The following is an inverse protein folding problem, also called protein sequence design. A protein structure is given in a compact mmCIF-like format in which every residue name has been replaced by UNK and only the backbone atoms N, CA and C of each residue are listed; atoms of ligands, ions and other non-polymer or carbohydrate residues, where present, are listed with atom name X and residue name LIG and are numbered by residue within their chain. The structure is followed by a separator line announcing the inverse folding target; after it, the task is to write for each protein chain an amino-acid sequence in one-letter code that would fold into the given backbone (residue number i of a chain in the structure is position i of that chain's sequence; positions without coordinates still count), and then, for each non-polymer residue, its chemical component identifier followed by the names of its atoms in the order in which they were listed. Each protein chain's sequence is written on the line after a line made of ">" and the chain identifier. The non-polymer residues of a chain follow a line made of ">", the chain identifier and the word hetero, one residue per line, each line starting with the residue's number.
data_IF_070322122139
#
_entry.id   IF_070322122139
#
_cell.length_a   1.000
_cell.length_b   1.000
_cell.length_c   1.000
_cell.angle_alpha   90.00
_cell.angle_beta   90.00
_cell.angle_gamma   90.00
#
_symmetry.space_group_name_H-M   'P 1'
#
loop_
_entity.id
_entity.type
_entity.pdbx_description
1 polymer ?
#
# COMPACT_ATOMS: atom_id res chain seq x y z
N UNK A 1 44.26 -20.91 -52.04
CA UNK A 1 43.85 -18.93 -51.20
C UNK A 1 42.83 -19.01 -50.17
N UNK A 2 42.79 -19.18 -49.07
CA UNK A 2 41.78 -19.55 -48.61
C UNK A 2 40.29 -18.60 -48.56
N UNK A 3 39.07 -18.99 -47.68
CA UNK A 3 37.90 -17.98 -47.37
C UNK A 3 36.86 -18.47 -48.12
N UNK A 4 36.02 -19.45 -47.03
CA UNK A 4 35.52 -19.07 -45.56
C UNK A 4 34.61 -19.06 -45.28
N UNK A 5 33.24 -20.94 -45.42
CA UNK A 5 32.34 -21.01 -44.83
C UNK A 5 31.88 -19.63 -43.65
N UNK A 6 30.53 -19.10 -44.38
CA UNK A 6 29.83 -18.55 -43.24
C UNK A 6 28.04 -18.97 -43.52
N UNK A 7 28.43 -19.95 -41.72
CA UNK A 7 26.63 -20.34 -41.55
C UNK A 7 25.89 -19.29 -41.01
N UNK A 8 25.04 -19.42 -41.80
CA UNK A 8 23.50 -18.43 -41.79
C UNK A 8 23.27 -18.97 -40.06
N UNK A 9 23.51 -18.32 -38.67
CA UNK A 9 23.41 -18.82 -37.58
C UNK A 9 22.12 -18.23 -37.27
N UNK A 10 21.30 -19.21 -36.85
CA UNK A 10 19.73 -18.51 -36.48
C UNK A 10 19.59 -17.59 -35.52
N UNK A 11 18.82 -16.35 -35.16
CA UNK A 11 19.23 -15.40 -34.36
C UNK A 11 17.99 -15.94 -34.22
N UNK A 12 17.30 -16.14 -33.34
CA UNK A 12 15.81 -16.47 -32.20
C UNK A 12 15.88 -15.43 -31.20
N UNK A 13 15.07 -14.08 -32.01
CA UNK A 13 15.09 -12.89 -31.12
C UNK A 13 13.88 -13.73 -30.20
N UNK A 14 14.42 -13.92 -28.87
CA UNK A 14 13.39 -14.17 -27.64
C UNK A 14 12.72 -12.91 -27.67
N UNK A 15 11.50 -12.24 -28.41
CA UNK A 15 10.49 -11.59 -27.78
C UNK A 15 9.89 -11.71 -26.53
N UNK A 16 10.63 -11.46 -25.12
CA UNK A 16 10.38 -11.53 -23.83
C UNK A 16 9.28 -10.85 -23.80
N UNK A 17 7.81 -11.06 -23.98
CA UNK A 17 6.50 -10.27 -23.78
C UNK A 17 6.73 -9.77 -22.21
N UNK A 18 6.88 -8.69 -21.98
CA UNK A 18 6.50 -7.86 -20.92
C UNK A 18 5.35 -7.32 -20.90
N UNK A 19 4.48 -8.52 -20.74
CA UNK A 19 3.32 -8.15 -19.88
C UNK A 19 3.35 -7.66 -19.08
N UNK A 20 2.82 -6.03 -19.46
CA UNK A 20 2.24 -5.14 -18.76
C UNK A 20 1.20 -5.22 -18.00
N UNK A 21 0.99 -6.08 -17.06
CA UNK A 21 -0.42 -6.53 -16.71
C UNK A 21 -0.66 -4.83 -15.90
N UNK A 22 -1.73 -4.62 -16.60
CA UNK A 22 -2.47 -3.68 -16.64
C UNK A 22 -3.14 -3.63 -15.08
N UNK A 23 -2.10 -3.70 -13.82
CA UNK A 23 -2.85 -3.62 -12.95
C UNK A 23 -3.67 -2.17 -12.30
N UNK A 24 -5.07 -2.83 -12.93
CA UNK A 24 -6.11 -2.14 -12.46
C UNK A 24 -5.88 -1.60 -11.09
N UNK A 25 -5.45 -0.32 -10.70
CA UNK A 25 -4.63 0.01 -9.49
C UNK A 25 -6.21 0.12 -8.57
N UNK A 26 -6.40 -1.00 -7.94
CA UNK A 26 -7.43 -1.04 -6.86
C UNK A 26 -6.93 0.15 -5.56
N UNK A 27 -7.79 1.36 -5.45
CA UNK A 27 -7.71 1.99 -4.87
C UNK A 27 -7.65 1.38 -3.56
N UNK A 28 -6.29 2.32 -3.04
CA UNK A 28 -5.59 1.69 -1.62
C UNK A 28 -6.35 1.94 -0.43
N UNK A 29 -7.39 2.45 -0.90
CA UNK A 29 -8.13 2.56 0.82
C UNK A 29 -7.82 2.75 1.43
N UNK A 30 -7.79 4.22 1.98
CA UNK A 30 -7.18 5.10 3.04
C UNK A 30 -8.17 5.07 4.13
N UNK A 31 -8.73 4.26 5.16
CA UNK A 31 -9.49 4.27 6.27
C UNK A 31 -9.38 5.69 6.74
N UNK A 32 -10.61 6.45 7.05
CA UNK A 32 -11.17 7.97 7.67
C UNK A 32 -10.52 7.93 8.81
N UNK A 33 -10.32 7.07 9.57
CA UNK A 33 -9.51 7.15 11.22
C UNK A 33 -8.03 6.76 11.01
N UNK A 34 -7.27 6.46 10.12
CA UNK A 34 -5.87 6.32 10.04
C UNK A 34 -4.92 7.58 9.98
N UNK A 35 -3.57 7.17 10.91
CA UNK A 35 -2.71 8.16 10.95
C UNK A 35 -2.56 9.42 9.71
N UNK A 36 -3.44 9.40 8.32
CA UNK A 36 -3.50 10.49 7.20
C UNK A 36 -4.45 11.39 7.89
N UNK A 37 -6.03 10.85 9.11
CA UNK A 37 -6.57 12.20 9.67
C UNK A 37 -5.37 13.04 10.43
N UNK A 38 -4.26 12.62 11.12
CA UNK A 38 -3.55 13.58 11.79
C UNK A 38 -3.01 14.98 11.06
N UNK A 39 -2.44 13.88 9.91
CA UNK A 39 -1.76 15.03 8.54
C UNK A 39 -2.67 16.23 8.43
N UNK A 40 -3.58 15.52 8.48
CA UNK A 40 -5.10 16.63 8.15
C UNK A 40 -5.76 17.61 9.56
N UNK A 41 -5.17 17.55 10.82
CA UNK A 41 -5.77 18.24 11.68
C UNK A 41 -6.77 17.45 12.13
N UNK A 42 -7.60 16.69 11.66
CA UNK A 42 -8.92 16.50 11.67
C UNK A 42 -9.30 15.47 13.42
N UNK A 43 -8.40 15.57 14.06
CA UNK A 43 -8.37 15.18 15.16
C UNK A 43 -8.74 15.44 16.34
N UNK A 44 -9.21 16.72 16.37
CA UNK A 44 -9.87 17.85 17.23
C UNK A 44 -11.06 18.97 16.69
N UNK A 45 -11.24 18.52 15.51
CA UNK A 45 -11.84 19.28 14.40
C UNK A 45 -13.59 19.24 14.92
N UNK A 46 -14.40 20.21 14.65
CA UNK A 46 -16.04 19.85 14.70
C UNK A 46 -16.35 18.72 13.73
N UNK A 47 -17.66 18.61 14.10
CA UNK A 47 -18.48 17.91 12.85
C UNK A 47 -18.54 18.02 11.63
N UNK A 48 -18.49 19.20 11.74
CA UNK A 48 -18.35 19.45 9.48
C UNK A 48 -17.20 19.15 9.34
N UNK A 49 -16.01 19.80 9.78
CA UNK A 49 -15.12 19.52 9.41
C UNK A 49 -14.36 17.82 9.19
N UNK A 50 -15.17 17.21 10.25
CA UNK A 50 -14.94 15.76 9.88
C UNK A 50 -15.81 14.80 9.06
N UNK A 51 -16.93 15.75 8.74
CA UNK A 51 -17.76 14.98 7.41
C UNK A 51 -16.91 15.69 6.31
N UNK A 52 -16.46 16.74 5.95
CA UNK A 52 -15.93 17.33 4.90
C UNK A 52 -14.77 16.51 4.65
N UNK A 53 -13.68 16.28 5.58
CA UNK A 53 -12.57 14.90 5.44
C UNK A 53 -13.18 13.84 5.06
N UNK A 54 -14.28 13.38 5.60
CA UNK A 54 -14.64 11.72 5.26
C UNK A 54 -15.04 11.74 3.63
N UNK A 55 -15.60 12.86 3.25
CA UNK A 55 -15.62 12.83 1.63
C UNK A 55 -14.55 12.80 0.96
N UNK A 56 -14.00 14.09 1.43
CA UNK A 56 -12.02 14.04 0.90
C UNK A 56 -11.84 12.73 0.63
N UNK A 57 -11.60 12.03 2.30
CA UNK A 57 -11.04 10.87 1.58
C UNK A 57 -12.10 9.65 0.63
N UNK A 58 -12.96 9.78 1.27
CA UNK A 58 -14.20 8.57 0.06
C UNK A 58 -13.38 9.43 -1.29
N UNK A 59 -13.24 10.17 -1.75
CA UNK A 59 -12.88 11.14 -3.10
C UNK A 59 -11.14 10.37 -3.89
N UNK A 60 -10.41 10.62 -2.66
CA UNK A 60 -9.23 10.14 -3.02
C UNK A 60 -9.00 8.83 -3.12
N UNK A 61 -9.79 8.37 -2.61
CA UNK A 61 -10.14 6.22 -2.99
C UNK A 61 -10.88 6.27 -4.37
N UNK A 62 -10.93 6.87 -4.87
CA UNK A 62 -11.29 7.30 -6.05
C UNK A 62 -10.23 7.59 -7.18
N UNK A 63 -9.47 8.10 -6.94
CA UNK A 63 -8.28 8.56 -7.77
C UNK A 63 -7.14 7.31 -7.95
N UNK A 64 -7.18 7.01 -8.83
CA UNK A 64 -6.49 6.19 -9.44
C UNK A 64 -4.58 5.99 -9.63
N UNK A 65 -4.55 7.49 -9.65
CA UNK A 65 -2.55 7.48 -9.63
C UNK A 65 -2.45 8.43 -8.40
N UNK A 66 -1.26 8.33 -7.98
CA UNK A 66 -0.54 9.27 -6.99
C UNK A 66 -0.38 10.15 -7.18
N UNK A 67 -0.24 10.76 -8.30
CA UNK A 67 -0.78 12.58 -8.74
C UNK A 67 -1.66 12.91 -8.24
N UNK A 68 -2.46 11.99 -8.38
CA UNK A 68 -4.43 12.72 -8.68
C UNK A 68 -4.67 12.68 -6.64
N UNK A 69 -4.03 11.92 -6.11
CA UNK A 69 -4.29 11.94 -4.48
C UNK A 69 -3.93 12.42 -4.03
N UNK A 70 -1.77 13.46 -4.29
CA UNK A 70 -1.48 14.32 -3.54
C UNK A 70 -2.23 15.47 -3.92
N UNK A 71 -2.28 15.65 -5.28
CA UNK A 71 -3.11 16.81 -6.06
C UNK A 71 -4.22 17.21 -4.93
N UNK A 72 -5.21 16.39 -4.63
CA UNK A 72 -6.60 16.34 -4.37
C UNK A 72 -6.46 16.44 -2.34
N UNK A 73 -5.21 16.31 -2.16
CA UNK A 73 -4.85 15.81 -0.40
C UNK A 73 -4.41 17.57 -0.62
N UNK A 74 -3.70 18.44 -1.06
CA UNK A 74 -2.91 19.28 -1.04
C UNK A 74 -4.18 20.38 -1.50
N UNK A 75 -4.76 20.10 -2.34
CA UNK A 75 -5.76 21.23 -2.88
C UNK A 75 -6.79 21.37 -1.20
N UNK A 76 -7.06 20.16 -0.59
CA UNK A 76 -7.84 20.23 0.99
C UNK A 76 -6.94 20.97 1.85
N UNK A 77 -6.13 20.68 1.57
CA UNK A 77 -4.99 21.41 3.20
C UNK A 77 -5.19 23.02 2.16
N UNK A 78 -4.33 23.46 1.68
CA UNK A 78 -4.45 24.80 1.04
C UNK A 78 -5.64 25.48 0.92
N UNK A 79 -6.72 25.22 0.89
CA UNK A 79 -7.84 25.61 0.97
C UNK A 79 -8.86 25.67 2.46
N UNK A 80 -8.11 24.94 3.38
CA UNK A 80 -9.30 24.50 4.11
C UNK A 80 -8.09 24.97 5.82
N UNK A 81 -6.67 25.13 5.59
CA UNK A 81 -5.99 24.89 6.85
C UNK A 81 -6.41 25.80 7.84
N UNK A 82 -6.48 27.32 7.88
CA UNK A 82 -7.34 28.23 9.00
C UNK A 82 -8.34 27.81 9.51
N UNK A 83 -9.10 27.01 8.89
CA UNK A 83 -10.61 26.51 9.74
C UNK A 83 -9.95 25.29 10.49
N UNK A 84 -8.95 24.03 10.30
CA UNK A 84 -8.59 23.33 11.13
C UNK A 84 -8.07 23.66 12.01
N UNK A 85 -8.29 22.99 13.62
CA UNK A 85 -7.68 23.41 15.12
C UNK A 85 -6.29 23.52 14.64
N UNK A 86 -5.46 22.08 14.04
CA UNK A 86 -4.14 21.65 14.16
C UNK A 86 -3.36 22.87 13.59
N UNK A 87 -4.07 24.01 12.99
CA UNK A 87 -2.82 24.61 11.71
C UNK A 87 -3.22 26.14 12.75
N UNK A 88 -1.61 26.38 13.20
CA UNK A 88 -2.17 28.01 13.87
C UNK A 88 -0.75 28.89 12.56
N UNK A 89 -0.18 27.86 12.19
CA UNK A 89 0.75 28.67 10.67
C UNK A 89 1.39 28.03 9.59
N UNK A 90 1.57 28.52 8.55
CA UNK A 90 2.17 28.23 6.94
C UNK A 90 3.05 27.33 7.28
N UNK A 91 3.70 27.02 7.96
CA UNK A 91 5.02 26.16 8.36
C UNK A 91 4.49 24.78 8.86
N UNK A 92 3.51 25.32 10.19
CA UNK A 92 2.82 23.43 9.95
C UNK A 92 1.81 22.93 8.83
N UNK A 93 1.31 24.06 8.30
CA UNK A 93 0.34 23.72 6.58
C UNK A 93 1.62 23.23 6.04
N UNK A 94 2.89 23.36 6.03
CA UNK A 94 3.95 22.75 4.68
C UNK A 94 4.61 21.38 5.04
N UNK A 95 4.68 21.38 6.56
CA UNK A 95 4.68 19.88 7.34
C UNK A 95 3.47 19.28 6.83
N UNK A 96 2.81 19.35 7.47
CA UNK A 96 1.17 18.75 6.84
C UNK A 96 1.40 17.96 5.21
N UNK A 97 1.62 19.24 4.72
CA UNK A 97 1.32 18.38 3.00
C UNK A 97 2.86 17.91 2.85
N UNK A 98 4.02 18.01 3.55
CA UNK A 98 4.95 17.04 3.08
C UNK A 98 4.74 16.01 3.58
N UNK A 99 4.24 15.93 5.07
CA UNK A 99 3.89 14.44 5.72
C UNK A 99 2.59 13.38 4.89
N UNK A 100 1.26 14.60 4.43
CA UNK A 100 0.43 13.47 3.79
C UNK A 100 0.92 13.14 2.30
N UNK A 101 1.73 13.83 1.95
CA UNK A 101 2.57 13.65 0.41
C UNK A 101 3.16 12.15 0.73
N UNK A 102 4.15 12.19 2.17
CA UNK A 102 4.86 10.71 2.21
C UNK A 102 4.33 9.78 2.51
N UNK A 103 2.62 9.95 3.38
CA UNK A 103 1.95 8.82 3.73
C UNK A 103 1.35 8.34 2.45
N UNK A 104 0.77 9.13 1.11
CA UNK A 104 0.45 8.23 0.12
C UNK A 104 1.27 7.74 -0.90
N UNK A 105 2.97 7.99 -0.79
CA UNK A 105 3.20 7.18 -1.76
C UNK A 105 4.17 6.12 -0.69
N UNK A 106 4.12 6.38 0.82
CA UNK A 106 4.18 4.94 1.49
C UNK A 106 3.25 3.94 1.29
N UNK A 107 2.17 4.20 1.13
CA UNK A 107 0.83 3.60 1.01
C UNK A 107 0.85 2.72 -0.57
N UNK A 108 1.66 3.35 -1.44
CA UNK A 108 1.68 3.11 -3.12
C UNK A 108 2.37 1.93 -2.70
N UNK A 109 3.48 2.16 -2.04
CA UNK A 109 4.54 1.40 -2.06
C UNK A 109 4.44 0.28 -1.08
N UNK A 110 4.31 0.10 -0.18
CA UNK A 110 2.96 -0.98 0.71
C UNK A 110 2.15 -1.90 -0.25
N UNK A 111 1.32 -1.02 -0.76
CA UNK A 111 0.34 -1.91 -1.41
C UNK A 111 0.67 -2.34 -3.31
N UNK A 112 1.90 -1.82 -3.35
CA UNK A 112 2.36 -2.86 -4.69
C UNK A 112 3.38 -3.78 -4.07
N UNK A 113 3.77 -4.15 -3.18
CA UNK A 113 4.84 -4.64 -2.34
C UNK A 113 3.52 -5.99 -2.28
N UNK A 114 2.70 -5.76 -1.17
CA UNK A 114 1.53 -7.04 -1.32
C UNK A 114 0.66 -7.37 -2.28
N UNK A 115 0.28 -7.23 -2.88
CA UNK A 115 0.22 -7.24 -4.42
C UNK A 115 0.91 -7.85 -5.46
N UNK A 116 1.99 -7.49 -5.15
CA UNK A 116 3.18 -8.21 -5.66
C UNK A 116 3.55 -10.30 -4.93
N UNK A 117 3.86 -9.79 -3.78
CA UNK A 117 3.67 -10.67 -2.80
C UNK A 117 3.03 -11.60 -3.08
N UNK A 118 1.63 -11.60 -3.02
CA UNK A 118 -0.03 -12.27 -3.42
C UNK A 118 0.12 -12.57 -4.88
N UNK A 119 1.12 -12.13 -5.68
CA UNK A 119 1.09 -12.67 -7.19
C UNK A 119 1.77 -13.77 -7.37
N UNK A 120 2.74 -13.63 -6.69
CA UNK A 120 3.68 -14.63 -6.61
C UNK A 120 3.35 -16.49 -5.93
N UNK A 121 2.11 -15.73 -4.76
CA UNK A 121 1.79 -16.82 -4.07
C UNK A 121 0.72 -17.54 -5.03
N UNK A 122 -0.06 -17.25 -5.38
CA UNK A 122 -1.45 -17.03 -6.25
C UNK A 122 -1.03 -18.14 -6.94
N UNK A 123 0.17 -18.37 -7.93
CA UNK A 123 -0.14 -19.51 -9.34
C UNK A 123 0.40 -21.10 -8.10
N UNK A 124 0.40 -21.12 -6.66
CA UNK A 124 0.45 -22.34 -5.57
C UNK A 124 -0.57 -22.54 -5.17
N UNK A 125 -1.67 -21.72 -5.09
CA UNK A 125 -2.88 -22.23 -4.52
C UNK A 125 -3.93 -22.23 -5.21
N UNK A 126 -4.71 -23.55 -4.55
CA UNK A 126 -6.22 -23.28 -5.25
C UNK A 126 -6.56 -21.85 -4.93
N UNK A 127 -7.96 -21.58 -6.37
CA UNK A 127 -8.38 -20.18 -6.14
C UNK A 127 -9.22 -20.03 -4.77
N UNK A 128 -9.43 -20.91 -4.69
CA UNK A 128 -10.38 -20.51 -3.31
C UNK A 128 -9.43 -20.29 -2.06
N UNK A 129 -8.86 -20.98 -1.86
CA UNK A 129 -7.44 -20.69 -0.94
C UNK A 129 -6.55 -19.53 -0.88
N UNK A 130 -6.30 -19.53 -1.67
CA UNK A 130 -5.58 -17.88 -2.26
C UNK A 130 -6.32 -17.09 -2.09
N UNK A 131 -7.77 -16.84 -3.04
CA UNK A 131 -8.83 -15.70 -2.42
C UNK A 131 -8.96 -15.76 -0.66
N UNK A 132 -9.09 -17.15 0.00
CA UNK A 132 -8.71 -16.71 1.67
C UNK A 132 -7.54 -16.10 2.02
N UNK A 133 -6.76 -16.28 1.80
CA UNK A 133 -5.40 -15.94 2.34
C UNK A 133 -5.35 -14.35 1.88
N UNK A 134 -6.00 -13.93 0.42
CA UNK A 134 -5.79 -12.37 0.36
C UNK A 134 -6.70 -11.40 0.93
N UNK A 135 -8.29 -12.23 1.22
CA UNK A 135 -8.88 -11.81 1.36
C UNK A 135 -9.03 -11.22 3.07
N UNK A 136 -7.83 -12.20 4.12
CA UNK A 136 -7.64 -11.92 4.93
C UNK A 136 -6.66 -11.18 5.48
N UNK A 137 -5.26 -10.96 4.79
CA UNK A 137 -4.70 -9.63 4.34
C UNK A 137 -5.08 -7.99 4.25
N UNK A 138 -6.30 -8.17 3.22
CA UNK A 138 -6.76 -7.17 3.78
C UNK A 138 -7.69 -6.73 4.45
N UNK A 139 -8.46 -7.56 5.03
CA UNK A 139 -9.68 -6.98 6.49
C UNK A 139 -8.55 -7.09 7.30
N UNK A 140 -7.43 -7.89 7.73
CA UNK A 140 -6.73 -6.97 8.55
C UNK A 140 -5.80 -5.40 8.28
N UNK A 141 -5.12 -5.18 6.93
CA UNK A 141 -4.51 -3.79 6.55
C UNK A 141 -5.90 -3.08 6.79
N UNK A 142 -6.73 -3.09 6.43
CA UNK A 142 -7.86 -2.03 6.63
C UNK A 142 -8.06 -2.28 8.23
N UNK A 143 -8.53 -2.69 8.83
CA UNK A 143 -8.77 -3.12 10.58
C UNK A 143 -7.72 -2.74 11.29
N UNK A 144 -6.31 -2.52 10.73
CA UNK A 144 -5.73 -1.95 11.52
C UNK A 144 -5.43 -0.53 11.12
N UNK A 145 -5.75 0.20 10.46
CA UNK A 145 -6.21 1.00 10.16
C UNK A 145 -5.11 1.67 8.93
N UNK A 146 -4.33 0.64 8.12
CA UNK A 146 -3.50 0.81 7.22
C UNK A 146 -1.39 0.46 7.95
N UNK A 147 -1.99 0.45 9.20
CA UNK A 147 -0.75 0.00 9.85
C UNK A 147 -0.06 -1.17 9.47
N UNK A 148 0.25 -1.53 8.68
CA UNK A 148 0.83 -3.28 8.29
C UNK A 148 2.05 -3.37 9.25
N UNK A 149 2.66 -2.35 9.73
CA UNK A 149 3.95 -2.73 10.68
C UNK A 149 3.55 -4.05 11.70
N UNK A 150 1.86 -3.39 12.38
CA UNK A 150 1.27 -4.64 13.77
C UNK A 150 0.63 -5.70 13.28
N UNK A 151 0.13 -5.78 11.56
CA UNK A 151 -0.51 -6.61 11.07
C UNK A 151 -0.14 -7.78 9.88
N UNK A 152 1.17 -7.27 9.49
CA UNK A 152 2.01 -7.92 8.58
C UNK A 152 2.68 -9.17 8.81
N UNK A 153 3.37 -9.35 10.60
CA UNK A 153 3.72 -10.60 10.66
C UNK A 153 2.18 -11.76 11.16
N UNK A 154 1.51 -11.20 11.95
CA UNK A 154 0.30 -12.04 12.32
C UNK A 154 0.14 -12.44 10.91
N UNK A 155 -0.21 -11.92 9.89
CA UNK A 155 -1.25 -12.23 8.45
C UNK A 155 -0.26 -13.26 7.96
N UNK A 156 0.95 -12.80 8.31
CA UNK A 156 1.97 -14.13 7.56
C UNK A 156 1.56 -15.64 8.34
N UNK A 157 1.72 -15.45 9.48
CA UNK A 157 1.35 -16.81 10.36
C UNK A 157 0.34 -17.65 10.24
N UNK A 158 -0.74 -17.00 9.98
CA UNK A 158 -2.05 -17.09 9.68
C UNK A 158 -2.52 -17.46 8.31
N UNK A 159 -1.58 -17.15 7.45
CA UNK A 159 -1.59 -17.68 5.92
C UNK A 159 -0.99 -18.63 5.93
N UNK A 160 0.09 -19.24 6.37
CA UNK A 160 0.66 -20.31 6.49
C UNK A 160 -0.23 -21.15 7.06
N UNK A 161 -0.90 -21.02 8.83
CA UNK A 161 -1.36 -21.94 9.42
C UNK A 161 -2.27 -22.49 8.35
N UNK A 162 -3.26 -21.43 7.68
CA UNK A 162 -4.24 -21.97 6.88
C UNK A 162 -4.16 -22.93 6.39
N UNK A 163 -3.20 -22.88 5.12
CA UNK A 163 -2.76 -23.78 4.19
C UNK A 163 -2.42 -25.37 4.55
N UNK A 164 -3.57 -26.26 4.37
CA UNK A 164 -3.21 -27.70 4.57
C UNK A 164 -2.21 -28.45 4.63
N UNK A 165 -1.67 -28.55 3.66
CA UNK A 165 -0.26 -29.57 2.57
C UNK A 165 0.60 -28.53 3.20
N UNK A 166 1.35 -29.53 4.26
CA UNK A 166 3.13 -29.27 4.50
C UNK A 166 3.91 -28.78 3.43
N UNK A 167 3.84 -29.49 2.52
CA UNK A 167 4.87 -28.97 1.09
C UNK A 167 4.56 -27.47 0.59
N UNK A 168 3.08 -27.60 0.58
CA UNK A 168 2.33 -26.21 0.21
C UNK A 168 2.95 -24.84 1.39
N UNK A 169 2.90 -25.43 2.65
CA UNK A 169 3.49 -24.71 3.51
C UNK A 169 5.20 -23.90 3.72
N UNK A 170 5.31 -25.16 3.19
CA UNK A 170 6.94 -24.93 2.80
C UNK A 170 7.64 -23.80 1.76
N UNK A 171 6.50 -24.43 0.77
CA UNK A 171 7.08 -23.63 -0.58
C UNK A 171 6.63 -22.28 -0.38
N UNK A 172 5.67 -21.98 0.28
CA UNK A 172 4.85 -20.33 0.30
C UNK A 172 5.70 -19.82 1.43
N UNK A 173 6.33 -20.01 2.71
CA UNK A 173 7.19 -19.37 3.46
C UNK A 173 8.36 -19.17 2.96
N UNK A 174 9.01 -19.87 1.89
CA UNK A 174 9.80 -19.52 1.02
C UNK A 174 10.27 -18.49 0.31
N UNK A 175 8.88 -18.19 -0.25
CA UNK A 175 8.20 -16.81 -1.27
C UNK A 175 8.28 -16.09 -0.30
N UNK A 176 7.38 -15.61 0.93
CA UNK A 176 7.52 -14.85 2.14
C UNK A 176 9.38 -14.62 2.06
N UNK A 177 9.55 -15.58 2.53
CA UNK A 177 11.09 -14.97 2.67
C UNK A 177 12.04 -14.22 2.10
N UNK A 178 11.93 -15.26 0.67
CA UNK A 178 12.75 -14.33 -0.39
C UNK A 178 12.13 -13.14 -0.57
N UNK A 179 11.10 -12.90 -1.04
CA UNK A 179 10.68 -11.37 -1.55
C UNK A 179 10.49 -10.36 -0.28
N UNK A 180 10.82 -10.99 1.19
CA UNK A 180 11.02 -10.15 2.05
C UNK A 180 12.12 -9.11 1.99
N UNK A 181 13.35 -10.51 1.56
CA UNK A 181 14.77 -10.42 1.32
C UNK A 181 15.37 -9.45 0.00
N UNK A 182 14.23 -9.18 -0.54
CA UNK A 182 14.57 -9.05 -2.09
C UNK A 182 13.73 -7.65 -1.38
N UNK A 183 13.47 -7.19 -1.10
CA UNK A 183 12.18 -5.92 -0.61
C UNK A 183 12.36 -4.92 0.40
N UNK A 184 14.05 -4.84 0.67
CA UNK A 184 13.99 -4.42 2.24
C UNK A 184 13.43 -2.95 2.51
N UNK A 185 12.81 -2.26 1.65
CA UNK A 185 12.45 -1.26 2.06
C UNK A 185 11.06 -1.24 2.29
N UNK A 186 10.52 -2.27 2.38
CA UNK A 186 8.96 -2.47 2.84
C UNK A 186 9.29 -2.23 4.46
N UNK A 187 10.46 -2.39 5.25
CA UNK A 187 10.12 -2.07 6.28
C UNK A 187 9.89 -0.75 6.43
N UNK A 188 10.58 0.21 5.83
CA UNK A 188 10.81 1.83 6.20
C UNK A 188 9.29 1.87 5.54
N UNK A 189 8.74 1.44 4.90
CA UNK A 189 7.31 1.77 4.38
C UNK A 189 6.35 1.79 5.41
N UNK A 190 6.28 0.53 5.89
CA UNK A 190 5.81 0.02 7.45
C UNK A 190 5.96 1.18 8.53
N UNK A 191 7.11 1.94 8.44
CA UNK A 191 7.06 2.58 10.00
C UNK A 191 7.04 4.02 9.34
N UNK A 192 6.68 4.23 8.27
CA UNK A 192 6.22 5.25 7.75
C UNK A 192 5.08 5.29 7.90
N UNK A 193 3.96 4.46 7.90
CA UNK A 193 2.52 4.02 8.46
C UNK A 193 2.56 3.86 9.85
N UNK A 194 3.53 4.02 10.60
CA UNK A 194 3.81 3.69 12.09
C UNK A 194 2.97 4.52 12.95
N UNK A 195 2.13 4.85 13.60
CA UNK A 195 1.82 6.24 14.37
C UNK A 195 2.41 6.55 15.77
N UNK A 196 3.35 5.41 16.26
CA UNK A 196 4.25 5.15 17.41
C UNK A 196 3.66 4.39 18.48
N UNK A 197 4.07 4.26 19.51
CA UNK A 197 3.20 3.87 21.04
C UNK A 197 2.03 4.98 21.46
N UNK A 198 1.11 4.77 21.84
CA UNK A 198 0.06 5.59 22.21
C UNK A 198 -0.81 6.47 21.22
N UNK A 199 -0.92 6.12 19.93
CA UNK A 199 -1.22 5.96 18.36
C UNK A 199 -3.39 5.76 18.87
N UNK A 200 -3.85 6.74 19.52
CA UNK A 200 -5.16 6.96 19.47
C UNK A 200 -6.20 7.14 17.87
N UNK A 201 -6.42 6.55 17.41
CA UNK A 201 -6.87 6.86 16.10
C UNK A 201 -7.79 7.40 16.08
N UNK A 202 -8.20 8.65 14.73
CA UNK A 202 -8.76 9.70 14.93
C UNK A 202 -10.16 9.22 15.71
N UNK A 203 -10.74 9.79 16.34
CA UNK A 203 -12.29 9.35 16.57
C UNK A 203 -13.27 9.65 15.87
N UNK A 204 -13.06 9.45 14.41
CA UNK A 204 -13.97 9.71 13.67
C UNK A 204 -15.40 8.62 13.33
N UNK A 205 -15.57 8.17 14.39
CA UNK A 205 -17.14 7.16 14.31
C UNK A 205 -18.08 7.80 13.51
#
# INVERSE_FOLDING_TARGET
>A
RNFGDRKAMGTLVNLGFLLCVIVNVSPQGIAYNSIFCRSFGINTATNEWVTKYKTMVANLNKDTTLKAQKTRSANFLNNNWKNLPSFLSKDQLASSLTITAGLLESRWRITTYLKGLLAKIKPKLATPKFNEIRNMLWTKDKAAGHYMMWCYDEWKQEAIAAIPAAAKKSEISKILANYEAANPGFEDDKRTWNPGKGFNKCGLA
#
